data_IF_533298723361
#
_entry.id   IF_533298723361
#
_cell.length_a   1.000
_cell.length_b   1.000
_cell.length_c   1.000
_cell.angle_alpha   90.00
_cell.angle_beta   90.00
_cell.angle_gamma   90.00
#
_symmetry.space_group_name_H-M   'P 1'
#
loop_
_entity.id
_entity.type
_entity.pdbx_description
1 polymer ?
#
# COMPACT_ATOMS: atom_id res chain seq x y z
N UNK A 1 14.13 21.18 -7.97
CA UNK A 1 15.51 20.60 -9.22
C UNK A 1 14.71 19.50 -9.59
N UNK A 2 14.75 19.43 -11.03
CA UNK A 2 14.42 18.32 -11.72
C UNK A 2 15.00 17.00 -11.64
N UNK A 3 14.65 15.82 -11.05
CA UNK A 3 15.31 14.51 -10.99
C UNK A 3 15.40 14.16 -12.33
N UNK A 4 15.47 14.45 -13.53
CA UNK A 4 15.80 14.01 -14.44
C UNK A 4 17.52 13.62 -14.44
N UNK A 5 17.70 12.15 -14.60
CA UNK A 5 18.66 11.44 -14.23
C UNK A 5 19.10 10.43 -13.27
N UNK A 6 18.32 10.85 -11.97
CA UNK A 6 18.30 10.38 -10.20
C UNK A 6 18.32 9.37 -10.63
N UNK A 7 19.05 7.68 -10.85
CA UNK A 7 18.17 6.03 -10.72
C UNK A 7 18.14 5.95 -9.30
N UNK A 8 16.61 5.27 -8.97
CA UNK A 8 16.54 4.59 -7.65
C UNK A 8 16.68 3.61 -7.69
N UNK A 9 17.67 3.21 -6.97
CA UNK A 9 17.92 1.28 -6.86
C UNK A 9 16.85 0.61 -6.38
N UNK A 10 16.23 -0.56 -6.88
CA UNK A 10 15.59 -1.88 -6.39
C UNK A 10 16.63 -2.35 -5.29
N UNK A 11 17.52 -2.62 -5.84
CA UNK A 11 19.19 -3.31 -5.08
C UNK A 11 20.15 -2.87 -5.91
N UNK A 12 21.22 -3.79 -5.56
CA UNK A 12 22.13 -3.72 -6.02
C UNK A 12 23.00 -3.80 -7.25
N UNK A 13 22.16 -4.13 -8.01
CA UNK A 13 22.57 -4.41 -9.24
C UNK A 13 21.41 -3.79 -10.79
N UNK A 14 20.31 -3.45 -9.65
CA UNK A 14 18.90 -2.92 -10.59
C UNK A 14 18.37 -1.37 -10.04
N UNK A 15 17.79 -0.44 -11.03
CA UNK A 15 17.25 0.61 -10.30
C UNK A 15 16.41 0.96 -11.64
N UNK A 16 15.48 2.48 -11.36
CA UNK A 16 14.79 3.05 -12.01
C UNK A 16 14.70 4.35 -11.80
N UNK A 17 14.51 4.96 -13.17
CA UNK A 17 14.63 6.34 -13.14
C UNK A 17 13.68 7.20 -12.40
N UNK A 18 14.32 7.61 -11.39
CA UNK A 18 13.34 8.77 -10.62
C UNK A 18 12.11 9.60 -11.38
N UNK A 19 12.41 10.21 -12.73
CA UNK A 19 11.56 11.30 -13.01
C UNK A 19 10.01 10.95 -13.41
N UNK A 20 10.10 9.32 -13.52
CA UNK A 20 8.39 9.01 -13.95
C UNK A 20 7.83 8.36 -12.63
N UNK A 21 9.21 8.18 -11.61
CA UNK A 21 7.79 7.73 -10.33
C UNK A 21 7.56 8.58 -9.12
N UNK A 22 7.85 10.05 -10.00
CA UNK A 22 7.27 11.17 -9.03
C UNK A 22 6.10 11.58 -9.50
N UNK A 23 5.04 10.57 -10.44
CA UNK A 23 3.94 10.62 -11.00
C UNK A 23 3.10 9.39 -10.61
N UNK A 24 1.78 9.45 -10.12
CA UNK A 24 0.91 8.00 -10.35
C UNK A 24 1.31 6.97 -11.45
N UNK A 25 0.61 7.76 -12.40
CA UNK A 25 0.98 7.26 -13.88
C UNK A 25 2.14 6.14 -14.04
N UNK A 26 3.51 7.44 -14.00
CA UNK A 26 4.82 6.50 -14.00
C UNK A 26 5.32 5.40 -13.49
N UNK A 27 4.83 5.68 -11.84
CA UNK A 27 4.80 4.39 -10.40
C UNK A 27 4.54 3.39 -11.17
N UNK A 28 2.59 3.79 -11.78
CA UNK A 28 2.40 1.99 -12.60
C UNK A 28 2.94 1.67 -13.31
N UNK A 29 3.57 2.43 -14.21
CA UNK A 29 4.70 1.41 -15.25
C UNK A 29 6.10 1.05 -14.59
N UNK A 30 6.69 1.66 -13.73
CA UNK A 30 7.60 0.55 -13.36
C UNK A 30 6.83 -0.71 -12.52
N UNK A 31 5.62 -0.42 -11.57
CA UNK A 31 5.62 -1.49 -10.94
C UNK A 31 4.74 -2.27 -11.51
N UNK A 32 4.34 -2.41 -12.91
CA UNK A 32 4.51 -3.16 -14.21
C UNK A 32 5.44 -4.16 -14.72
N UNK A 33 6.38 -3.24 -14.34
CA UNK A 33 8.08 -3.73 -15.23
C UNK A 33 9.14 -4.41 -14.28
N UNK A 34 8.48 -4.07 -12.61
CA UNK A 34 9.17 -4.97 -11.05
C UNK A 34 8.02 -5.99 -10.83
N UNK A 35 7.06 -6.12 -11.29
CA UNK A 35 5.99 -7.31 -11.23
C UNK A 35 5.87 -8.96 -12.24
N UNK A 36 5.50 -9.57 -11.60
CA UNK A 36 5.21 -11.04 -12.25
C UNK A 36 4.02 -10.57 -12.95
N UNK A 37 3.74 -11.20 -14.02
CA UNK A 37 2.78 -11.14 -15.05
C UNK A 37 1.69 -11.76 -14.42
N UNK A 38 0.35 -10.74 -14.66
CA UNK A 38 -1.10 -11.28 -14.47
C UNK A 38 -1.49 -11.39 -13.37
N UNK A 39 -1.11 -10.12 -12.70
CA UNK A 39 -1.22 -10.06 -11.03
C UNK A 39 -1.74 -8.71 -10.65
N UNK A 40 -2.52 -8.70 -9.82
CA UNK A 40 -3.19 -7.47 -9.55
C UNK A 40 -2.14 -6.54 -8.43
N UNK A 41 -1.56 -5.46 -8.22
CA UNK A 41 -0.66 -4.72 -7.38
C UNK A 41 -1.64 -4.64 -5.91
N UNK A 42 -1.06 -4.40 -4.90
CA UNK A 42 -1.77 -5.03 -3.25
C UNK A 42 -1.03 -3.89 -2.34
N UNK A 43 -1.47 -3.80 -0.79
CA UNK A 43 -1.19 -3.50 -0.08
C UNK A 43 0.46 -2.01 -0.42
N UNK A 44 1.50 -3.04 0.12
CA UNK A 44 2.94 -1.80 0.02
C UNK A 44 2.70 -1.21 -1.06
N UNK A 45 3.20 -2.21 -2.51
CA UNK A 45 3.51 -2.09 -3.52
C UNK A 45 2.52 -1.14 -3.87
N UNK A 46 0.83 -1.38 -4.05
CA UNK A 46 -0.01 -0.35 -4.40
C UNK A 46 -0.11 0.74 -3.83
N UNK A 47 0.65 0.96 -2.16
CA UNK A 47 0.59 2.33 -1.30
C UNK A 47 1.52 2.94 -2.42
N UNK A 48 2.98 2.36 -3.19
CA UNK A 48 3.97 3.04 -3.71
C UNK A 48 3.75 3.54 -4.56
N UNK A 49 2.78 2.79 -5.75
CA UNK A 49 2.24 3.70 -6.38
C UNK A 49 1.13 4.81 -6.13
N UNK A 50 0.63 4.75 -5.24
CA UNK A 50 -0.49 5.87 -5.21
C UNK A 50 0.31 7.43 -4.60
N UNK A 51 0.88 6.98 -3.22
CA UNK A 51 1.67 7.87 -2.28
C UNK A 51 3.41 8.05 -2.81
N UNK A 52 3.71 7.19 -3.63
CA UNK A 52 5.38 7.12 -3.69
C UNK A 52 6.06 7.50 -2.42
N UNK A 53 7.18 7.51 -2.15
CA UNK A 53 7.73 6.97 -1.04
C UNK A 53 9.35 5.54 -1.27
N UNK A 54 9.67 5.36 -0.60
CA UNK A 54 10.75 4.30 -0.86
C UNK A 54 9.79 3.09 -1.47
N UNK A 55 10.95 2.38 -2.58
CA UNK A 55 10.35 1.33 -3.14
C UNK A 55 10.10 0.12 -2.12
N UNK A 56 9.02 -0.39 -1.83
CA UNK A 56 8.78 -1.17 -0.83
C UNK A 56 9.56 -2.57 -1.02
N UNK A 57 9.74 -3.05 0.70
CA UNK A 57 11.04 -4.22 0.24
C UNK A 57 10.39 -5.57 -0.32
N UNK A 58 8.87 -5.41 -0.25
CA UNK A 58 8.17 -6.65 -0.42
C UNK A 58 7.01 -6.35 -1.90
N UNK A 59 7.23 -7.57 -2.68
CA UNK A 59 6.22 -7.22 -4.13
C UNK A 59 5.08 -7.51 -3.79
N UNK A 60 4.07 -7.25 -2.99
CA UNK A 60 2.46 -7.44 -2.76
C UNK A 60 1.93 -7.36 -3.94
N UNK A 61 1.21 -8.80 -4.21
CA UNK A 61 0.23 -9.16 -5.09
C UNK A 61 -0.86 -10.00 -4.37
N UNK A 62 -2.04 -9.47 -5.70
CA UNK A 62 -2.98 -10.82 -5.49
C UNK A 62 -3.30 -11.78 -6.71
N UNK A 63 -2.62 -13.09 -6.31
CA UNK A 63 -2.19 -14.03 -7.29
C UNK A 63 -2.65 -15.71 -6.71
N UNK A 64 -3.05 -16.43 -7.09
CA UNK A 64 -3.05 -18.00 -6.61
C UNK A 64 -1.78 -18.83 -7.08
N UNK A 65 -0.80 -17.94 -7.94
CA UNK A 65 0.40 -18.38 -8.21
C UNK A 65 1.26 -18.36 -6.64
N UNK A 66 2.34 -19.47 -7.12
CA UNK A 66 3.51 -19.40 -6.17
C UNK A 66 4.48 -18.77 -6.85
N UNK A 67 5.53 -17.84 -6.05
CA UNK A 67 6.68 -17.60 -6.51
C UNK A 67 7.68 -17.97 -5.56
N UNK A 68 8.48 -18.23 -6.35
CA UNK A 68 9.96 -18.79 -5.81
C UNK A 68 11.26 -17.80 -5.65
N UNK A 69 11.33 -17.32 -6.66
CA UNK A 69 11.88 -16.47 -6.97
C UNK A 69 11.51 -15.03 -6.70
N UNK A 70 12.99 -14.00 -6.13
CA UNK A 70 12.60 -13.07 -5.71
C UNK A 70 12.61 -12.05 -7.14
N UNK A 71 12.29 -10.80 -7.16
CA UNK A 71 11.93 -9.85 -8.47
C UNK A 71 13.23 -8.79 -7.91
N UNK A 72 13.89 -8.60 -8.33
CA UNK A 72 14.83 -6.91 -8.04
C UNK A 72 15.58 -7.26 -6.90
N UNK A 73 15.81 -8.10 -6.40
CA UNK A 73 16.33 -8.83 -4.76
C UNK A 73 14.95 -8.82 -3.95
N UNK A 74 13.45 -8.42 -3.79
CA UNK A 74 12.55 -8.49 -3.44
C UNK A 74 11.54 -9.89 -3.48
N UNK A 75 11.66 -10.28 -2.24
CA UNK A 75 10.27 -11.83 -2.10
C UNK A 75 8.80 -11.18 -2.26
N UNK A 76 8.68 -11.67 -3.99
CA UNK A 76 6.64 -11.87 -4.08
C UNK A 76 6.14 -12.32 -2.62
N UNK A 77 5.25 -11.45 -2.38
CA UNK A 77 4.39 -11.92 -1.35
C UNK A 77 2.68 -12.36 -1.80
N UNK A 78 2.00 -13.22 -2.58
CA UNK A 78 1.17 -13.01 -2.71
C UNK A 78 0.14 -12.93 -1.92
N UNK A 79 -1.24 -12.70 -2.17
CA UNK A 79 -2.45 -12.52 -1.54
C UNK A 79 -3.50 -13.47 -1.97
N UNK A 80 -4.00 -14.88 -1.70
CA UNK A 80 -4.74 -15.53 -2.57
C UNK A 80 -5.79 -15.08 -1.90
N UNK A 81 -6.76 -14.30 -2.42
CA UNK A 81 -7.93 -13.77 -2.27
C UNK A 81 -8.37 -13.07 -3.90
N UNK A 82 -10.19 -13.18 -3.66
CA UNK A 82 -10.82 -12.93 -4.84
C UNK A 82 -11.66 -11.42 -4.08
N UNK A 83 -11.20 -10.24 -4.99
CA UNK A 83 -11.46 -8.69 -5.07
C UNK A 83 -12.52 -8.59 -5.74
N UNK A 84 -13.52 -7.86 -5.56
CA UNK A 84 -14.58 -7.03 -5.99
C UNK A 84 -13.62 -5.87 -7.32
N UNK A 85 -14.15 -6.28 -8.68
CA UNK A 85 -13.87 -5.35 -9.62
C UNK A 85 -13.85 -4.25 -9.38
N UNK A 86 -14.89 -3.29 -8.32
CA UNK A 86 -14.90 -2.08 -8.40
C UNK A 86 -13.66 -1.72 -7.36
N UNK A 87 -12.85 -2.35 -6.72
CA UNK A 87 -11.97 -2.17 -5.64
C UNK A 87 -10.23 -2.17 -7.01
N UNK A 88 -10.53 -2.54 -8.15
CA UNK A 88 -9.37 -2.39 -8.76
C UNK A 88 -9.16 -1.45 -10.07
N UNK A 89 -8.27 -0.84 -10.11
CA UNK A 89 -8.12 0.12 -11.06
C UNK A 89 -6.50 -0.49 -12.18
N UNK A 90 -6.52 0.59 -12.92
CA UNK A 90 -5.38 0.58 -13.94
C UNK A 90 -4.60 1.48 -13.73
N UNK A 91 -3.14 1.69 -13.81
CA UNK A 91 -2.10 2.68 -13.40
C UNK A 91 -0.75 2.64 -13.83
N UNK A 92 -0.94 3.27 -15.13
CA UNK A 92 0.37 2.83 -15.95
C UNK A 92 0.55 1.79 -17.00
N UNK A 93 -0.97 1.06 -16.66
CA UNK A 93 -1.42 -0.46 -17.40
C UNK A 93 -1.28 -1.30 -16.11
N UNK A 94 -0.62 -1.14 -14.93
CA UNK A 94 -0.55 -2.04 -14.02
C UNK A 94 -1.81 -2.37 -13.14
N UNK A 95 -2.51 -3.58 -13.40
CA UNK A 95 -3.86 -3.49 -11.80
C UNK A 95 -3.46 -3.29 -10.79
N UNK A 96 -3.97 -2.19 -9.95
CA UNK A 96 -3.87 -2.22 -8.75
C UNK A 96 -4.93 -1.86 -7.90
N UNK A 97 -4.78 -2.16 -6.68
CA UNK A 97 -5.84 -2.05 -5.57
C UNK A 97 -6.22 -0.40 -5.42
N UNK A 98 -7.63 -0.05 -5.84
CA UNK A 98 -7.88 1.32 -5.41
C UNK A 98 -7.18 1.95 -4.11
N UNK A 99 -7.11 3.42 -3.37
CA UNK A 99 -6.74 3.75 -2.63
C UNK A 99 -7.30 3.08 -1.32
N UNK A 100 -8.73 2.98 -1.20
CA UNK A 100 -9.25 2.62 -0.09
C UNK A 100 -9.02 1.10 0.42
N UNK A 101 -8.44 0.50 -0.63
CA UNK A 101 -8.67 -0.89 -0.59
C UNK A 101 -6.88 -0.97 0.11
N UNK A 102 -6.33 -0.04 -0.90
CA UNK A 102 -4.92 -0.39 -0.62
C UNK A 102 -4.60 -0.07 0.73
N UNK A 103 -5.31 1.04 1.55
CA UNK A 103 -5.31 1.57 3.03
C UNK A 103 -5.70 0.15 3.72
N UNK A 104 -6.54 -0.81 3.69
CA UNK A 104 -7.29 -1.65 4.37
C UNK A 104 -6.78 -2.82 4.30
N UNK A 105 -5.71 -3.08 2.75
CA UNK A 105 -4.88 -3.99 3.19
C UNK A 105 -3.40 -4.00 3.90
N UNK A 106 -3.13 -2.85 3.63
CA UNK A 106 -2.11 -2.44 4.93
C UNK A 106 -2.82 -2.77 6.24
N UNK A 107 -3.83 -2.53 6.57
CA UNK A 107 -4.65 -2.67 7.79
C UNK A 107 -4.45 -4.22 7.91
N UNK A 108 -5.39 -4.88 7.31
CA UNK A 108 -5.30 -6.44 7.18
C UNK A 108 -3.72 -6.85 7.76
N UNK A 109 -2.54 -6.26 7.18
CA UNK A 109 -1.41 -6.83 6.75
C UNK A 109 -0.92 -6.61 8.59
N UNK A 110 -1.40 -6.07 8.81
CA UNK A 110 -0.91 -5.06 10.19
C UNK A 110 -1.50 -5.81 11.18
N UNK A 111 -2.65 -6.18 10.99
CA UNK A 111 -3.49 -6.94 12.14
C UNK A 111 -2.89 -8.84 12.08
N UNK A 112 -2.20 -9.20 11.21
CA UNK A 112 -1.61 -9.95 11.00
C UNK A 112 0.05 -10.13 11.86
N UNK A 113 0.23 -10.39 13.24
CA UNK A 113 1.03 -10.15 14.04
C UNK A 113 2.63 -10.41 13.67
N UNK A 114 2.10 -12.02 12.73
CA UNK A 114 3.34 -12.47 12.03
C UNK A 114 3.97 -11.59 10.84
N UNK A 115 3.65 -11.17 10.36
CA UNK A 115 3.71 -9.98 9.09
C UNK A 115 3.88 -8.54 9.59
N UNK A 116 3.92 -7.90 10.95
CA UNK A 116 3.97 -6.87 10.64
C UNK A 116 5.20 -6.42 11.44
N UNK A 117 6.05 -5.44 10.81
CA UNK A 117 7.20 -5.25 10.82
C UNK A 117 7.25 -4.04 11.40
N UNK A 118 6.30 -2.71 10.98
CA UNK A 118 6.34 -1.20 10.99
C UNK A 118 5.11 -0.85 11.07
N UNK A 119 4.64 -0.92 12.25
CA UNK A 119 3.37 -0.23 12.31
C UNK A 119 2.90 1.70 12.15
N UNK A 120 3.82 2.32 12.24
CA UNK A 120 4.34 3.72 12.42
C UNK A 120 4.39 4.27 10.62
N UNK A 121 4.97 3.56 10.07
CA UNK A 121 5.04 4.05 8.33
C UNK A 121 3.61 2.87 7.91
N UNK A 122 3.20 2.06 8.61
CA UNK A 122 1.69 1.57 7.99
C UNK A 122 0.87 2.56 8.76
N UNK A 123 0.57 3.68 9.63
CA UNK A 123 -0.40 4.04 9.93
C UNK A 123 -0.10 5.63 8.78
N UNK A 124 1.36 6.17 8.81
CA UNK A 124 1.51 7.71 8.19
C UNK A 124 1.20 7.14 6.59
N UNK A 125 1.36 6.03 6.29
CA UNK A 125 1.17 5.05 4.62
C UNK A 125 -0.90 5.34 4.44
N UNK A 126 -1.57 4.73 5.61
CA UNK A 126 -2.47 4.93 5.67
C UNK A 126 -3.59 6.23 5.40
N UNK A 127 -2.96 7.53 6.22
CA UNK A 127 -3.08 9.00 6.58
C UNK A 127 -2.76 9.59 4.96
N UNK A 128 -1.66 8.96 4.63
CA UNK A 128 -1.66 9.93 3.14
C UNK A 128 -2.39 9.57 2.39
N UNK A 129 -2.94 7.71 2.13
CA UNK A 129 -3.97 7.60 1.41
C UNK A 129 -4.86 8.20 1.35
N UNK A 130 -6.01 7.99 2.27
CA UNK A 130 -6.94 9.48 3.27
C UNK A 130 -6.87 10.27 2.69
N UNK A 131 -5.89 11.15 3.29
CA UNK A 131 -5.55 12.65 2.93
C UNK A 131 -5.99 12.79 1.27
N UNK A 132 -4.81 12.00 0.71
CA UNK A 132 -4.71 12.53 -0.68
C UNK A 132 -6.13 11.72 -2.00
N UNK A 133 -7.00 10.78 -1.41
CA UNK A 133 -8.04 10.24 -2.05
C UNK A 133 -9.59 10.90 -1.75
N UNK A 134 -9.32 11.83 -0.29
CA UNK A 134 -11.09 12.01 0.01
C UNK A 134 -11.73 11.01 0.66
N UNK A 135 -11.20 10.07 1.08
CA UNK A 135 -11.94 8.81 1.92
C UNK A 135 -11.65 8.75 3.52
N UNK A 136 -12.60 8.23 4.28
CA UNK A 136 -12.17 8.29 5.62
C UNK A 136 -12.34 6.80 6.17
N UNK A 137 -12.29 6.63 7.54
CA UNK A 137 -12.58 5.15 8.43
C UNK A 137 -13.62 5.20 8.10
N UNK A 138 -15.22 5.49 7.89
CA UNK A 138 -15.86 4.51 7.51
C UNK A 138 -16.23 4.11 5.92
N UNK A 139 -15.87 4.54 5.25
CA UNK A 139 -15.80 3.80 4.09
C UNK A 139 -14.57 3.00 4.25
N UNK A 140 -13.10 2.20 4.82
CA UNK A 140 -12.54 1.80 5.13
C UNK A 140 -13.38 0.39 5.55
N UNK A 141 -14.36 0.45 6.73
CA UNK A 141 -14.77 -0.28 7.45
C UNK A 141 -16.11 -0.62 6.20
N UNK A 142 -16.60 0.15 5.82
CA UNK A 142 -17.60 -0.74 5.14
C UNK A 142 -16.97 -1.05 3.90
N UNK A 143 -16.11 -1.02 3.24
CA UNK A 143 -14.57 -1.59 2.39
C UNK A 143 -14.89 -3.18 3.65
N UNK A 144 -14.08 -3.01 4.15
CA UNK A 144 -13.79 -4.35 5.13
C UNK A 144 -14.92 -5.46 5.34
N UNK A 145 -15.78 -4.90 5.21
CA UNK A 145 -17.31 -5.59 5.94
C UNK A 145 -17.81 -5.89 4.89
N UNK A 146 -17.58 -5.09 3.43
CA UNK A 146 -18.43 -5.69 1.97
C UNK A 146 -17.16 -7.06 1.46
N UNK A 147 -15.81 -6.46 1.11
CA UNK A 147 -15.38 -7.34 0.64
C UNK A 147 -13.92 -8.31 1.76
N UNK A 148 -13.92 -7.81 2.49
CA UNK A 148 -12.81 -8.56 3.66
C UNK A 148 -13.52 -9.57 4.38
N UNK A 149 -15.15 -9.34 4.67
CA UNK A 149 -15.77 -9.79 6.05
C UNK A 149 -15.12 -11.81 6.14
N UNK A 150 -14.98 -12.15 5.42
CA UNK A 150 -14.15 -13.59 5.41
C UNK A 150 -12.73 -13.46 5.92
N UNK A 151 -12.16 -12.74 6.04
CA UNK A 151 -11.22 -12.62 6.60
C UNK A 151 -10.78 -12.83 8.05
N UNK A 152 -10.13 -13.83 8.59
CA UNK A 152 -10.15 -14.20 9.71
C UNK A 152 -9.41 -13.11 11.20
N UNK A 153 -8.87 -12.50 10.14
CA UNK A 153 -8.44 -11.73 11.21
C UNK A 153 -9.13 -10.16 10.49
N UNK A 154 -10.34 -10.25 10.31
CA UNK A 154 -11.34 -9.00 9.97
C UNK A 154 -11.86 -7.81 11.32
N UNK A 155 -11.84 -8.58 12.92
CA UNK A 155 -12.03 -8.02 14.32
C UNK A 155 -10.91 -6.98 14.45
N UNK A 156 -9.64 -7.84 14.20
CA UNK A 156 -8.05 -7.10 14.50
C UNK A 156 -8.09 -6.06 13.63
N UNK A 157 -8.39 -6.36 12.30
CA UNK A 157 -8.13 -5.18 11.41
C UNK A 157 -9.22 -4.31 11.97
N UNK A 158 -10.10 -4.37 12.24
CA UNK A 158 -11.56 -3.35 12.51
C UNK A 158 -10.56 -2.37 13.61
N UNK A 159 -10.63 -3.12 14.71
CA UNK A 159 -9.96 -2.35 15.99
C UNK A 159 -8.76 -1.05 15.56
N UNK A 160 -7.66 -1.91 14.93
CA UNK A 160 -6.74 -1.56 14.73
C UNK A 160 -7.47 0.06 13.85
N UNK A 161 -7.90 -0.17 12.30
CA UNK A 161 -8.18 0.96 12.04
C UNK A 161 -9.00 2.16 12.53
N UNK A 162 -9.65 1.72 13.85
CA UNK A 162 -9.85 3.20 15.03
C UNK A 162 -8.94 3.73 15.28
N UNK A 163 -7.82 2.82 16.14
CA UNK A 163 -6.89 3.26 16.24
C UNK A 163 -6.20 4.11 15.70
N UNK A 164 -5.84 3.73 14.61
CA UNK A 164 -4.92 4.71 13.84
C UNK A 164 -5.67 6.39 13.34
N UNK A 165 -7.04 6.46 13.23
CA UNK A 165 -7.52 7.58 13.11
C UNK A 165 -8.15 8.32 14.36
N UNK A 166 -7.42 7.88 15.68
CA UNK A 166 -7.53 8.44 17.02
C UNK A 166 -6.62 9.35 17.35
N UNK A 167 -5.20 8.75 16.80
CA UNK A 167 -3.91 10.01 17.29
C UNK A 167 -3.99 11.00 16.38
N UNK A 168 -4.80 11.53 16.07
CA UNK A 168 -4.88 13.09 15.29
C UNK A 168 -5.55 14.19 16.56
N UNK A 169 -6.01 13.61 17.79
CA UNK A 169 -7.14 14.42 18.95
C UNK A 169 -5.39 14.95 19.79
N UNK A 170 -4.20 14.68 19.64
CA UNK A 170 -3.08 14.93 20.49
C UNK A 170 -2.12 15.96 20.51
N UNK A 171 -2.41 16.62 18.84
CA UNK A 171 -1.19 17.79 18.81
C UNK A 171 -1.90 18.77 18.58
N UNK A 172 -2.75 19.35 19.82
CA UNK A 172 -2.94 20.95 20.04
C UNK A 172 -3.49 20.42 21.46
N UNK A 173 -2.87 22.23 22.39
CA UNK A 173 -3.13 22.71 23.56
C UNK A 173 -2.00 22.12 24.59
N UNK A 174 -1.18 22.37 24.67
CA UNK A 174 -0.18 22.92 25.58
C UNK A 174 0.02 24.41 25.58
N UNK A 175 -1.08 24.75 26.68
CA UNK A 175 -0.73 26.35 27.11
C UNK A 175 0.98 26.96 27.61
N UNK A 176 1.65 27.30 26.44
CA UNK A 176 2.75 28.15 27.04
C UNK A 176 2.73 28.88 28.93
N UNK A 177 2.63 28.58 29.76
CA UNK A 177 3.02 29.04 30.95
C UNK A 177 4.77 29.82 31.30
N UNK A 178 4.41 31.21 31.01
CA UNK A 178 5.72 32.02 31.53
C UNK A 178 6.08 31.98 33.15
#
# INVERSE_FOLDING_TARGET
>A
MSNSGVLHAFDATSAYLGKPADTVHGRGVICRQSSPAKVIACASLAAWVWVGGEFPSTIDVVSDAHFRSPIFGRRVRPFSRKIDRRYITTVGGMPVTTPIRTACDIVLIQADTRKSTDHATAQRTIRLLMDQYGFGMSECLDMLNADSKHCPKIRDARTLLTRITDTTATIQDEPWHG
#
